data_IF_218837608932
#
_entry.id   IF_218837608932
#
_cell.length_a   1.000
_cell.length_b   1.000
_cell.length_c   1.000
_cell.angle_alpha   90.00
_cell.angle_beta   90.00
_cell.angle_gamma   90.00
#
_symmetry.space_group_name_H-M   'P 1'
#
loop_
_entity.id
_entity.type
_entity.pdbx_description
1 polymer ?
#
# COMPACT_ATOMS: atom_id res chain seq x y z
N UNK A 1 23.47 -27.14 16.24
CA UNK A 1 23.88 -27.88 15.47
C UNK A 1 23.55 -28.78 15.32
N UNK A 2 22.89 -29.66 16.71
CA UNK A 2 22.06 -31.36 16.66
C UNK A 2 21.04 -31.20 15.94
N UNK A 3 20.56 -29.62 16.18
CA UNK A 3 18.87 -29.29 15.86
C UNK A 3 19.00 -29.54 14.13
N UNK A 4 19.34 -29.18 13.50
CA UNK A 4 19.51 -29.45 12.13
C UNK A 4 19.39 -30.90 11.42
N UNK A 5 20.55 -31.35 11.85
CA UNK A 5 20.14 -32.89 11.82
C UNK A 5 18.94 -33.85 12.09
N UNK A 6 18.27 -33.12 12.82
CA UNK A 6 16.68 -34.06 13.73
C UNK A 6 16.23 -33.63 13.15
N UNK A 7 16.09 -32.18 12.41
CA UNK A 7 15.05 -31.77 11.52
C UNK A 7 15.34 -32.09 10.41
N UNK A 8 16.33 -32.56 9.76
CA UNK A 8 16.59 -33.22 8.34
C UNK A 8 15.89 -34.78 8.33
N UNK A 9 15.95 -35.43 9.35
CA UNK A 9 15.62 -36.36 9.44
C UNK A 9 14.15 -36.69 9.96
N UNK A 10 13.22 -35.83 10.16
CA UNK A 10 11.86 -35.62 10.35
C UNK A 10 11.30 -35.38 9.33
N UNK A 11 12.06 -34.56 8.53
CA UNK A 11 11.74 -33.98 7.01
C UNK A 11 11.39 -35.14 6.17
N UNK A 12 12.69 -36.21 6.02
CA UNK A 12 12.83 -36.86 5.00
C UNK A 12 11.50 -38.30 5.30
N UNK A 13 11.44 -38.30 6.82
CA UNK A 13 10.03 -39.31 7.43
C UNK A 13 9.32 -39.03 7.03
N UNK A 14 8.62 -37.89 7.81
CA UNK A 14 7.55 -36.98 6.73
C UNK A 14 6.88 -36.95 5.42
N UNK A 15 8.10 -37.02 4.66
CA UNK A 15 8.06 -36.58 2.76
C UNK A 15 7.10 -38.03 2.85
N UNK A 16 7.84 -39.07 2.89
CA UNK A 16 7.51 -40.77 2.56
C UNK A 16 6.45 -41.06 3.19
N UNK A 17 6.32 -40.38 4.06
CA UNK A 17 4.75 -41.70 5.15
C UNK A 17 3.14 -41.04 4.38
N UNK A 18 3.24 -41.88 3.95
CA UNK A 18 1.23 -42.01 3.56
C UNK A 18 0.74 -40.80 4.70
N UNK A 19 -0.11 -40.07 4.11
CA UNK A 19 -0.82 -39.11 5.09
C UNK A 19 -2.43 -39.19 5.08
N UNK A 20 -3.73 -39.14 5.95
CA UNK A 20 -4.68 -39.20 5.81
C UNK A 20 -5.11 -37.77 5.15
N UNK A 21 -4.53 -36.77 5.17
CA UNK A 21 -4.80 -35.33 4.49
C UNK A 21 -4.79 -35.39 3.46
N UNK A 22 -3.36 -36.40 2.65
CA UNK A 22 -3.07 -36.37 1.58
C UNK A 22 -4.21 -37.71 0.54
N UNK A 23 -5.15 -38.13 1.02
CA UNK A 23 -5.84 -39.17 1.12
C UNK A 23 -5.59 -40.90 0.94
N UNK A 24 -4.30 -40.56 1.76
CA UNK A 24 -3.18 -42.19 1.76
C UNK A 24 -2.07 -42.20 1.23
N UNK A 25 -2.05 -41.03 0.31
CA UNK A 25 -0.79 -40.45 -0.44
C UNK A 25 0.00 -40.40 0.10
N UNK A 26 1.80 -40.29 -0.31
CA UNK A 26 2.58 -39.76 0.58
C UNK A 26 3.34 -38.45 0.10
N UNK A 27 3.35 -37.17 0.87
CA UNK A 27 3.81 -35.82 0.51
C UNK A 27 4.67 -36.22 -0.70
N UNK A 28 5.82 -37.15 -1.32
CA UNK A 28 6.79 -37.05 -2.31
C UNK A 28 5.93 -37.54 -3.58
N UNK A 29 4.83 -38.25 -3.42
CA UNK A 29 4.23 -39.67 -4.57
C UNK A 29 2.84 -37.95 -5.04
N UNK A 30 2.39 -36.97 -3.82
CA UNK A 30 1.57 -36.24 -4.20
C UNK A 30 2.17 -34.97 -5.30
N UNK A 31 3.38 -34.91 -5.12
CA UNK A 31 4.05 -34.07 -6.21
C UNK A 31 3.78 -34.30 -7.47
N UNK A 32 3.42 -35.44 -8.02
CA UNK A 32 2.81 -35.93 -9.44
C UNK A 32 1.36 -35.63 -9.76
N UNK A 33 0.40 -35.96 -8.72
CA UNK A 33 -1.12 -35.75 -8.91
C UNK A 33 -1.27 -34.48 -8.93
N UNK A 34 -2.14 -33.82 -9.79
CA UNK A 34 -2.67 -32.04 -9.70
C UNK A 34 -3.20 -32.29 -8.09
N UNK A 35 -3.86 -33.40 -7.97
CA UNK A 35 -5.27 -32.74 -6.78
C UNK A 35 -4.78 -33.15 -5.37
N UNK A 36 -4.10 -34.03 -5.42
CA UNK A 36 -2.97 -34.25 -4.10
C UNK A 36 -2.34 -33.08 -4.52
N UNK A 37 -1.31 -32.70 -5.13
CA UNK A 37 -0.51 -31.46 -5.38
C UNK A 37 -1.33 -30.32 -4.67
N UNK A 38 -2.33 -29.91 -4.32
CA UNK A 38 -3.04 -28.33 -4.53
C UNK A 38 -3.30 -28.99 -2.67
N UNK A 39 -3.43 -30.16 -1.88
CA UNK A 39 -3.71 -30.71 -0.95
C UNK A 39 -2.69 -30.77 -0.02
N UNK A 40 -1.42 -30.66 -0.59
CA UNK A 40 -0.18 -30.61 -0.32
C UNK A 40 0.72 -29.55 -0.02
N UNK A 41 -0.08 -28.63 -0.97
CA UNK A 41 0.34 -26.66 -0.74
C UNK A 41 -0.01 -26.30 -0.15
N UNK A 42 -2.02 -26.54 0.38
CA UNK A 42 -2.68 -26.11 1.72
C UNK A 42 -2.09 -26.27 2.88
N UNK A 43 -1.42 -27.75 3.02
CA UNK A 43 -1.21 -28.15 4.23
C UNK A 43 0.42 -27.66 4.17
N UNK A 44 1.37 -27.29 3.44
CA UNK A 44 2.25 -26.22 3.80
C UNK A 44 1.91 -24.89 4.17
N UNK A 45 1.15 -24.43 3.58
CA UNK A 45 0.36 -23.13 3.67
C UNK A 45 0.37 -22.72 5.63
N UNK A 46 -0.64 -23.91 6.14
CA UNK A 46 -0.33 -24.10 7.25
C UNK A 46 0.40 -23.96 8.28
N UNK A 47 1.06 -25.07 7.77
CA UNK A 47 2.36 -25.58 8.35
C UNK A 47 3.18 -23.86 8.79
N UNK A 48 3.57 -23.31 7.34
CA UNK A 48 4.19 -21.98 7.43
C UNK A 48 3.41 -21.14 8.25
N UNK A 49 2.40 -21.23 8.56
CA UNK A 49 1.06 -20.79 9.49
C UNK A 49 1.86 -20.90 11.43
N UNK A 50 2.22 -22.24 11.70
CA UNK A 50 2.11 -22.68 12.61
C UNK A 50 3.92 -22.61 12.95
N UNK A 51 5.07 -22.44 11.87
CA UNK A 51 5.88 -22.35 12.35
C UNK A 51 6.83 -21.06 12.22
N UNK A 52 6.09 -20.15 11.75
CA UNK A 52 6.04 -18.51 12.55
C UNK A 52 5.81 -18.19 14.01
N UNK A 53 4.17 -19.23 14.19
CA UNK A 53 3.82 -18.77 15.56
C UNK A 53 4.78 -19.78 16.58
N UNK A 54 5.39 -20.86 16.39
CA UNK A 54 6.61 -21.65 17.01
C UNK A 54 7.39 -20.98 17.42
N UNK A 55 8.38 -20.26 16.32
CA UNK A 55 9.62 -19.42 15.75
C UNK A 55 9.25 -18.15 16.87
N UNK A 56 8.30 -17.38 16.60
CA UNK A 56 8.16 -15.91 17.65
C UNK A 56 7.89 -16.42 19.58
N UNK A 57 7.92 -17.69 19.74
CA UNK A 57 7.76 -18.54 21.02
C UNK A 57 8.77 -19.02 21.54
N UNK A 58 10.30 -18.98 20.59
CA UNK A 58 11.38 -19.75 20.73
C UNK A 58 11.18 -21.74 20.80
N UNK A 59 9.99 -22.05 20.46
CA UNK A 59 9.75 -23.07 20.27
C UNK A 59 10.54 -23.80 19.11
N UNK A 60 10.96 -25.18 19.21
CA UNK A 60 11.36 -26.01 17.93
C UNK A 60 9.97 -26.19 16.95
N UNK A 61 10.55 -25.92 15.49
CA UNK A 61 9.79 -26.33 14.48
C UNK A 61 10.48 -26.33 13.10
N UNK A 62 9.95 -26.79 12.63
CA UNK A 62 10.32 -27.37 10.76
C UNK A 62 9.91 -26.08 10.12
N UNK A 63 10.59 -25.72 9.13
CA UNK A 63 10.77 -24.34 8.53
C UNK A 63 10.36 -25.51 6.50
N UNK A 64 8.96 -24.41 6.53
CA UNK A 64 8.39 -25.40 5.57
C UNK A 64 9.07 -24.95 3.89
N UNK A 65 9.68 -24.43 4.15
CA UNK A 65 11.04 -24.27 2.85
C UNK A 65 11.70 -25.08 2.78
N UNK A 66 12.64 -25.83 4.01
CA UNK A 66 13.46 -27.44 3.90
C UNK A 66 12.18 -28.51 3.06
N UNK A 67 11.22 -28.49 3.74
CA UNK A 67 10.48 -29.31 2.99
C UNK A 67 10.02 -29.19 1.76
N UNK A 68 9.74 -27.81 1.50
CA UNK A 68 9.66 -27.89 -0.16
C UNK A 68 10.93 -27.90 -0.74
N UNK A 69 11.98 -27.76 -0.23
CA UNK A 69 13.41 -28.13 -1.25
C UNK A 69 13.61 -29.81 -1.49
N UNK A 70 13.55 -30.33 0.01
CA UNK A 70 13.51 -31.47 0.00
C UNK A 70 12.47 -32.60 -0.82
N UNK A 71 11.26 -31.64 -1.28
CA UNK A 71 10.04 -32.49 -1.94
C UNK A 71 11.41 -32.03 -3.50
N UNK A 72 11.67 -31.50 -3.88
CA UNK A 72 11.87 -30.79 -5.12
C UNK A 72 11.19 -30.02 -5.73
N UNK A 73 10.27 -29.28 -5.10
CA UNK A 73 9.11 -28.60 -5.34
C UNK A 73 8.96 -27.19 -5.01
N UNK A 74 10.34 -26.75 -5.20
CA UNK A 74 10.89 -25.10 -4.81
C UNK A 74 9.68 -24.82 -6.25
N UNK A 75 8.59 -24.31 -5.93
CA UNK A 75 8.21 -23.14 -7.02
C UNK A 75 9.31 -21.92 -7.13
N UNK A 76 9.04 -21.06 -7.65
CA UNK A 76 9.84 -20.08 -7.90
C UNK A 76 8.50 -19.17 -7.13
N UNK A 77 8.37 -19.11 -6.09
CA UNK A 77 8.08 -17.87 -5.12
C UNK A 77 9.20 -17.23 -5.61
N UNK A 78 8.73 -16.35 -6.18
CA UNK A 78 9.93 -15.02 -6.08
C UNK A 78 9.40 -14.34 -4.98
N UNK A 79 9.62 -14.48 -3.98
CA UNK A 79 10.49 -13.92 -2.86
C UNK A 79 11.71 -13.46 -3.23
N UNK A 80 11.64 -12.57 -4.19
CA UNK A 80 12.44 -11.16 -4.40
C UNK A 80 12.56 -10.72 -2.77
N UNK A 81 13.32 -10.68 -2.29
CA UNK A 81 14.04 -10.00 -1.19
C UNK A 81 13.12 -8.72 -1.52
N UNK A 82 12.09 -9.09 -0.19
CA UNK A 82 10.96 -7.46 -0.50
C UNK A 82 11.98 -6.52 -0.14
N UNK A 83 12.11 -5.93 -0.90
CA UNK A 83 13.09 -4.44 -0.50
C UNK A 83 12.67 -3.75 1.35
N UNK A 84 13.96 -3.92 1.95
CA UNK A 84 12.71 -3.79 3.45
C UNK A 84 12.09 -2.03 3.55
N UNK A 85 10.90 -3.15 3.89
CA UNK A 85 10.09 -1.79 4.01
C UNK A 85 10.13 -0.69 4.35
N UNK A 86 10.43 0.59 3.40
CA UNK A 86 11.15 1.56 3.49
C UNK A 86 10.60 1.89 5.42
N UNK A 87 11.69 2.41 5.72
CA UNK A 87 11.12 2.72 7.32
C UNK A 87 10.64 4.06 7.25
N UNK A 88 9.14 3.79 7.42
CA UNK A 88 8.36 4.89 7.97
C UNK A 88 8.79 5.35 9.65
N UNK A 89 9.49 6.36 9.57
CA UNK A 89 9.28 6.65 10.94
C UNK A 89 8.02 7.50 11.56
N UNK A 90 7.99 7.20 12.01
CA UNK A 90 6.92 7.95 13.61
C UNK A 90 6.96 9.30 13.58
N UNK A 91 5.97 10.37 13.39
CA UNK A 91 6.17 11.27 13.49
C UNK A 91 5.08 12.66 12.77
N UNK A 92 4.87 13.40 12.94
CA UNK A 92 4.44 14.72 12.65
C UNK A 92 4.58 14.25 10.43
N UNK A 93 3.50 14.78 10.52
CA UNK A 93 3.28 14.93 8.62
C UNK A 93 3.00 16.27 8.32
N UNK A 94 4.27 17.09 7.59
CA UNK A 94 4.22 18.19 6.62
C UNK A 94 2.77 17.73 5.67
N UNK A 95 1.99 18.11 5.38
CA UNK A 95 0.66 17.97 4.30
C UNK A 95 1.61 18.86 3.52
N UNK A 96 0.87 18.18 1.97
CA UNK A 96 1.40 18.60 0.65
C UNK A 96 0.05 18.62 -0.19
N UNK A 97 -0.90 19.21 -0.92
CA UNK A 97 -2.01 18.82 -1.87
C UNK A 97 -1.54 17.79 -2.61
N UNK A 98 -0.39 18.11 -3.74
CA UNK A 98 -0.56 17.23 -4.61
C UNK A 98 0.81 15.86 -4.23
N UNK A 99 0.89 15.39 -3.47
CA UNK A 99 1.47 14.06 -2.63
C UNK A 99 0.14 13.33 -2.32
N UNK A 100 -1.01 14.25 -1.02
CA UNK A 100 -1.97 13.88 -1.14
C UNK A 100 -2.97 13.04 -2.19
N UNK A 101 -3.42 14.06 -2.88
CA UNK A 101 -3.79 13.73 -4.83
C UNK A 101 -3.17 12.26 -4.94
N UNK A 102 -1.94 12.75 -5.70
CA UNK A 102 -1.41 11.71 -6.10
C UNK A 102 -0.93 10.47 -5.94
N UNK A 103 -0.62 10.61 -4.61
CA UNK A 103 -0.88 9.18 -3.27
C UNK A 103 -2.19 8.62 -3.38
N UNK A 104 -3.36 9.37 -3.66
CA UNK A 104 -4.35 8.82 -3.45
C UNK A 104 -4.94 8.03 -5.13
N UNK A 105 -4.92 8.88 -6.22
CA UNK A 105 -4.73 8.58 -7.64
C UNK A 105 -3.87 7.07 -7.79
N UNK A 106 -2.76 7.36 -7.37
CA UNK A 106 -1.76 6.37 -6.79
C UNK A 106 -2.29 4.77 -6.46
N UNK A 107 -2.99 4.96 -5.15
CA UNK A 107 -3.15 3.73 -4.56
C UNK A 107 -4.94 3.43 -5.07
N UNK A 108 -4.97 3.99 -6.10
CA UNK A 108 -6.53 3.39 -6.71
C UNK A 108 -7.84 4.22 -5.83
N UNK A 109 -8.11 5.54 -5.96
CA UNK A 109 -8.73 6.76 -5.64
C UNK A 109 -10.48 5.82 -6.09
N UNK A 110 -11.35 6.21 -6.32
CA UNK A 110 -12.55 6.52 -7.21
C UNK A 110 -12.97 5.82 -7.93
N UNK A 111 -13.54 4.56 -7.63
CA UNK A 111 -13.53 3.14 -8.82
C UNK A 111 -14.07 4.00 -10.04
N UNK A 112 -14.29 4.61 -10.27
CA UNK A 112 -15.25 5.25 -11.57
C UNK A 112 -14.50 6.46 -12.33
N UNK A 113 -12.99 6.65 -11.78
CA UNK A 113 -12.18 7.77 -11.73
C UNK A 113 -10.82 7.17 -12.49
N UNK A 114 -10.47 8.15 -13.74
CA UNK A 114 -9.50 7.91 -14.56
C UNK A 114 -8.78 9.19 -14.08
N UNK A 115 -7.38 9.12 -13.27
CA UNK A 115 -6.50 10.43 -12.87
C UNK A 115 -5.19 10.71 -13.94
N UNK A 116 -4.83 12.08 -14.36
CA UNK A 116 -3.59 12.31 -15.24
C UNK A 116 -3.14 13.14 -14.17
N UNK A 117 -1.62 13.45 -14.32
CA UNK A 117 -0.73 14.75 -13.71
C UNK A 117 -0.37 15.60 -14.74
N UNK A 118 -0.54 16.90 -14.91
CA UNK A 118 -0.77 17.90 -15.78
C UNK A 118 0.20 18.39 -15.37
N UNK A 119 1.01 17.83 -16.37
CA UNK A 119 3.12 19.11 -16.35
C UNK A 119 2.99 20.54 -16.02
N UNK A 120 2.17 20.99 -16.84
CA UNK A 120 1.88 22.29 -16.91
C UNK A 120 1.73 23.13 -15.22
N UNK A 121 0.06 22.41 -14.93
CA UNK A 121 0.00 23.25 -13.69
C UNK A 121 0.70 22.76 -12.53
N UNK A 122 1.03 21.54 -12.77
CA UNK A 122 1.64 20.51 -11.29
C UNK A 122 0.35 19.70 -10.44
N UNK A 123 -0.46 19.81 -11.13
CA UNK A 123 -1.96 19.36 -10.24
C UNK A 123 -2.27 18.02 -10.61
N UNK A 124 -3.17 17.14 -10.52
CA UNK A 124 -3.91 15.84 -10.79
C UNK A 124 -5.18 16.44 -11.33
N UNK A 125 -5.35 16.03 -12.38
CA UNK A 125 -6.88 16.17 -12.92
C UNK A 125 -7.60 14.94 -12.57
N UNK A 126 -8.65 14.72 -12.15
CA UNK A 126 -10.00 13.49 -12.41
C UNK A 126 -11.15 13.56 -13.12
N UNK A 127 -11.34 12.50 -13.54
CA UNK A 127 -11.77 12.33 -14.83
C UNK A 127 -12.93 11.03 -14.84
N UNK A 128 -14.38 10.84 -14.57
CA UNK A 128 -15.23 9.91 -14.17
C UNK A 128 -15.70 9.32 -15.46
N UNK A 129 -15.39 8.02 -15.46
CA UNK A 129 -15.43 7.21 -16.80
C UNK A 129 -17.19 6.93 -16.61
N UNK A 130 -17.87 7.02 -15.73
CA UNK A 130 -19.37 7.17 -15.63
C UNK A 130 -20.59 8.26 -16.12
N UNK A 131 -19.90 9.16 -16.18
CA UNK A 131 -20.59 10.80 -16.56
C UNK A 131 -20.96 10.65 -17.80
N UNK A 132 -20.68 9.33 -18.92
CA UNK A 132 -21.32 9.52 -20.37
C UNK A 132 -20.04 10.08 -21.26
N UNK A 133 -20.68 9.91 -22.34
CA UNK A 133 -19.75 10.09 -23.85
C UNK A 133 -19.01 11.41 -23.63
N UNK A 134 -19.32 12.84 -23.02
CA UNK A 134 -18.75 14.31 -22.99
C UNK A 134 -17.38 13.96 -22.16
N UNK A 135 -17.55 13.10 -21.02
CA UNK A 135 -16.57 12.90 -20.21
C UNK A 135 -15.65 11.85 -21.09
N UNK A 136 -16.02 10.48 -21.01
CA UNK A 136 -15.54 9.86 -22.43
C UNK A 136 -14.20 10.25 -23.51
N UNK A 137 -15.20 11.55 -24.19
CA UNK A 137 -14.32 12.52 -24.80
C UNK A 137 -13.25 13.35 -24.37
N UNK A 138 -13.00 13.74 -23.07
CA UNK A 138 -12.63 14.25 -22.00
C UNK A 138 -10.85 13.79 -22.25
N UNK A 139 -11.73 12.76 -21.64
CA UNK A 139 -10.42 11.43 -21.25
C UNK A 139 -9.98 11.09 -22.72
N UNK A 140 -10.27 11.14 -24.05
CA UNK A 140 -9.22 10.51 -24.66
C UNK A 140 -8.71 12.18 -25.44
N UNK A 141 -9.24 12.89 -24.89
CA UNK A 141 -8.52 14.30 -25.25
C UNK A 141 -7.18 14.56 -24.37
N UNK A 142 -7.33 14.21 -23.28
CA UNK A 142 -6.19 13.82 -22.10
C UNK A 142 -5.40 12.79 -22.66
N UNK A 143 -5.90 11.61 -23.15
CA UNK A 143 -4.98 10.96 -23.44
C UNK A 143 -3.97 11.35 -24.76
N UNK A 144 -4.62 12.29 -25.49
CA UNK A 144 -4.22 12.87 -26.71
C UNK A 144 -3.01 13.61 -25.94
N UNK A 145 -2.79 14.67 -24.94
CA UNK A 145 -2.44 15.95 -24.54
C UNK A 145 -1.12 15.27 -24.04
N UNK A 146 -0.01 15.96 -24.80
CA UNK A 146 1.15 15.50 -24.65
C UNK A 146 1.72 16.25 -22.75
N UNK A 147 1.18 16.85 -22.27
CA UNK A 147 1.10 17.63 -21.14
C UNK A 147 0.35 17.10 -20.08
N UNK A 148 -0.28 15.93 -20.34
CA UNK A 148 -1.18 15.27 -19.55
C UNK A 148 -0.57 13.59 -19.47
N UNK A 149 0.02 13.40 -18.46
CA UNK A 149 0.55 12.44 -18.04
C UNK A 149 -0.44 11.14 -17.08
N UNK A 150 -0.88 10.20 -17.81
CA UNK A 150 -2.05 9.62 -17.22
C UNK A 150 -1.62 8.42 -16.04
N UNK A 151 -1.90 8.50 -14.93
CA UNK A 151 -1.55 8.24 -13.37
C UNK A 151 -2.36 6.44 -13.56
N UNK A 152 -1.44 5.51 -13.62
CA UNK A 152 -1.60 4.26 -13.24
C UNK A 152 -1.77 3.82 -11.71
N UNK A 153 -2.73 3.67 -11.30
CA UNK A 153 -3.06 2.62 -9.85
C UNK A 153 -1.88 1.46 -9.69
N UNK A 154 -1.71 1.73 -8.62
CA UNK A 154 -0.77 0.40 -7.82
C UNK A 154 -0.97 -0.71 -7.99
N UNK A 155 -0.81 -2.09 -7.72
CA UNK A 155 -1.57 -3.30 -7.99
C UNK A 155 -1.92 -3.67 -6.17
N UNK A 156 -2.95 -4.23 -6.63
CA UNK A 156 -3.65 -4.93 -5.45
C UNK A 156 -2.53 -5.48 -4.57
N UNK A 157 -1.39 -6.47 -5.10
CA UNK A 157 -0.44 -6.54 -4.36
C UNK A 157 0.84 -5.54 -3.49
N UNK A 158 0.75 -4.26 -3.76
CA UNK A 158 1.40 -2.89 -3.43
C UNK A 158 0.58 -2.67 -2.31
N UNK A 159 -0.99 -2.55 -2.72
CA UNK A 159 -1.96 -1.96 -1.55
C UNK A 159 -2.02 -3.32 -0.36
N UNK A 160 -1.95 -4.02 -0.66
CA UNK A 160 -1.93 -5.15 0.08
C UNK A 160 -0.37 -5.04 1.06
N UNK A 161 0.81 -4.94 0.61
CA UNK A 161 2.01 -4.75 1.28
C UNK A 161 1.85 -4.07 2.10
N UNK A 162 0.85 -2.40 1.67
CA UNK A 162 1.10 -1.32 2.60
C UNK A 162 0.29 -1.72 4.06
N UNK A 163 -0.48 -2.34 4.34
CA UNK A 163 -1.68 -3.61 5.31
C UNK A 163 -0.64 -3.94 5.98
N UNK A 164 0.30 -5.28 5.20
CA UNK A 164 0.32 -5.69 5.54
C UNK A 164 2.13 -5.22 6.44
N UNK A 165 2.73 -4.09 5.71
CA UNK A 165 4.04 -3.71 6.50
C UNK A 165 3.38 -2.63 7.51
N UNK A 166 2.14 -2.24 7.73
CA UNK A 166 1.72 -1.27 8.83
C UNK A 166 1.33 -2.36 10.10
N UNK A 167 1.13 -3.47 10.09
CA UNK A 167 0.33 -4.69 10.71
C UNK A 167 1.94 -5.46 11.52
N UNK A 168 2.91 -5.31 10.93
CA UNK A 168 4.33 -5.51 11.16
C UNK A 168 5.02 -4.07 12.04
N UNK A 169 4.31 -3.43 12.24
CA UNK A 169 4.78 -2.13 13.34
C UNK A 169 3.85 -2.27 14.19
N UNK A 170 2.89 -2.52 14.44
CA UNK A 170 1.91 -2.81 15.39
C UNK A 170 2.56 -3.91 16.94
N UNK A 171 2.60 -2.85 17.58
CA UNK A 171 3.57 -3.99 19.23
C UNK A 171 2.53 -4.77 20.21
N UNK A 172 1.27 -4.23 19.69
CA UNK A 172 0.12 -5.43 20.11
C UNK A 172 0.01 -6.58 19.39
N UNK A 173 0.26 -7.81 20.12
CA UNK A 173 0.12 -8.48 19.93
C UNK A 173 -0.86 -9.34 19.15
N UNK A 174 -2.02 -8.93 19.67
CA UNK A 174 -3.53 -9.53 19.99
C UNK A 174 -3.95 -8.04 18.96
N UNK A 175 -4.11 -6.94 18.52
CA UNK A 175 -4.61 -6.24 17.59
C UNK A 175 -3.92 -6.53 16.43
N UNK A 176 -2.40 -6.51 16.26
CA UNK A 176 -1.50 -7.31 15.42
C UNK A 176 -2.39 -8.59 14.80
N UNK A 177 -2.64 -9.71 15.75
CA UNK A 177 -3.03 -10.79 15.19
C UNK A 177 -4.45 -10.74 14.50
N UNK A 178 -5.19 -9.53 14.99
CA UNK A 178 -6.63 -8.93 14.41
C UNK A 178 -6.57 -9.13 13.01
N UNK A 179 -5.57 -8.13 13.14
CA UNK A 179 -5.41 -6.94 11.91
C UNK A 179 -4.85 -8.37 10.48
N UNK A 180 -4.18 -9.31 10.86
CA UNK A 180 -3.21 -10.18 9.91
C UNK A 180 -4.53 -11.07 9.57
N UNK A 181 -5.27 -11.52 10.56
CA UNK A 181 -6.75 -12.15 10.27
C UNK A 181 -7.67 -11.31 9.32
N UNK A 182 -7.61 -9.95 9.62
CA UNK A 182 -8.51 -9.18 8.47
C UNK A 182 -7.94 -9.24 6.96
N UNK A 183 -6.82 -8.91 7.19
CA UNK A 183 -6.19 -9.35 5.48
C UNK A 183 -6.45 -10.43 5.34
N UNK A 184 -7.03 -11.21 5.07
CA UNK A 184 -6.86 -12.85 5.02
C UNK A 184 -7.93 -13.10 4.00
N UNK A 185 -7.66 -12.99 2.30
CA UNK A 185 -8.79 -13.98 1.35
C UNK A 185 -10.09 -12.87 1.13
N UNK A 186 -11.02 -12.96 0.98
CA UNK A 186 -12.02 -11.52 -0.02
C UNK A 186 -12.41 -10.92 1.10
N UNK A 187 -12.46 -9.23 0.13
CA UNK A 187 -13.08 -8.29 1.12
C UNK A 187 -11.90 -7.86 2.29
N UNK A 188 -10.47 -8.27 1.74
CA UNK A 188 -9.09 -8.38 2.94
C UNK A 188 -9.57 -6.17 3.33
N UNK A 189 -9.31 -5.38 2.39
CA UNK A 189 -9.40 -4.27 2.10
C UNK A 189 -10.44 -3.60 3.26
N UNK A 190 -11.89 -4.10 2.94
CA UNK A 190 -12.74 -3.57 4.03
C UNK A 190 -12.79 -3.87 5.19
N UNK A 191 -12.61 -5.37 5.40
CA UNK A 191 -12.28 -5.39 7.29
C UNK A 191 -11.02 -5.28 7.80
N UNK A 192 -9.90 -5.18 7.11
CA UNK A 192 -8.95 -4.48 7.74
C UNK A 192 -9.45 -3.23 7.82
N UNK A 193 -9.93 -2.13 6.96
CA UNK A 193 -10.87 -0.69 7.49
C UNK A 193 -11.49 -1.06 8.78
N UNK A 194 -12.41 -1.55 9.03
CA UNK A 194 -13.44 -1.88 10.22
C UNK A 194 -12.76 -2.25 11.25
N UNK A 195 -11.73 -3.38 11.36
CA UNK A 195 -10.91 -3.53 12.72
C UNK A 195 -9.62 -2.52 12.73
N UNK A 196 -9.61 -1.35 11.78
CA UNK A 196 -8.56 -0.77 12.43
C UNK A 196 -9.91 0.44 12.98
N UNK A 197 -10.36 0.71 12.36
CA UNK A 197 -11.52 1.52 12.48
C UNK A 197 -12.25 1.53 14.57
N UNK A 198 -12.16 0.24 14.83
CA UNK A 198 -12.46 0.22 16.16
C UNK A 198 -11.60 0.75 17.16
N UNK A 199 -10.22 1.36 16.92
CA UNK A 199 -10.41 1.96 17.64
C UNK A 199 -9.32 3.32 17.33
N UNK A 200 -10.07 4.61 17.78
CA UNK A 200 -9.54 5.56 17.46
C UNK A 200 -7.83 6.15 17.72
N UNK A 201 -7.20 5.40 18.38
CA UNK A 201 -5.75 5.31 18.36
C UNK A 201 -4.83 4.64 17.34
N UNK A 202 -5.29 3.57 16.94
CA UNK A 202 -4.85 2.96 16.02
C UNK A 202 -5.55 3.55 14.48
N UNK A 203 -6.79 3.77 14.53
CA UNK A 203 -6.89 4.80 13.01
C UNK A 203 -6.11 5.64 12.86
N UNK A 204 -5.90 6.63 13.97
CA UNK A 204 -4.45 7.59 13.97
C UNK A 204 -3.34 7.21 13.55
N UNK A 205 -2.95 6.01 13.65
CA UNK A 205 -1.21 5.43 13.73
C UNK A 205 -1.39 5.17 11.82
N UNK A 206 -2.65 4.37 11.86
CA UNK A 206 -2.75 4.10 10.31
C UNK A 206 -3.03 4.94 9.29
N UNK A 207 -3.60 5.98 9.85
CA UNK A 207 -3.99 7.04 8.72
C UNK A 207 -2.33 7.84 8.64
N UNK A 208 -2.19 7.87 9.55
CA UNK A 208 -0.63 8.37 9.39
C UNK A 208 0.59 8.19 8.69
N UNK A 209 0.32 6.34 9.07
CA UNK A 209 1.52 5.45 8.53
C UNK A 209 1.15 5.44 6.55
N UNK A 210 -0.14 5.41 6.30
CA UNK A 210 -0.80 5.36 4.88
C UNK A 210 -0.55 6.81 4.45
N UNK A 211 -0.72 7.82 5.34
CA UNK A 211 -0.53 9.47 4.12
C UNK A 211 1.38 9.32 3.48
N UNK A 212 2.21 8.76 5.01
CA UNK A 212 3.64 8.62 4.30
C UNK A 212 4.01 7.73 3.14
N UNK A 213 3.46 6.86 3.49
CA UNK A 213 3.00 5.29 1.89
C UNK A 213 2.57 6.11 1.02
N UNK A 214 1.91 7.03 0.65
CA UNK A 214 1.04 7.68 -0.06
C UNK A 214 2.05 8.53 -0.84
N UNK A 215 2.36 9.33 0.15
CA UNK A 215 3.67 10.45 -0.19
C UNK A 215 4.95 9.51 -0.85
N UNK A 216 5.46 8.27 -0.59
CA UNK A 216 6.68 7.85 -0.98
C UNK A 216 5.95 7.24 -2.26
N UNK A 217 5.07 6.48 -2.59
CA UNK A 217 4.59 6.33 -4.06
C UNK A 217 4.56 7.49 -4.84
N UNK A 218 4.38 8.80 -4.40
CA UNK A 218 3.88 9.79 -5.22
C UNK A 218 4.93 10.50 -5.49
N UNK A 219 6.02 10.12 -4.66
CA UNK A 219 7.59 11.07 -4.99
C UNK A 219 8.47 9.95 -5.76
N UNK A 220 8.19 8.67 -5.49
CA UNK A 220 8.63 7.94 -6.49
C UNK A 220 8.03 7.64 -8.04
N UNK A 221 7.16 7.86 -7.81
CA UNK A 221 6.14 8.17 -9.49
C UNK A 221 6.79 9.46 -10.27
N UNK A 222 6.87 10.63 -9.35
CA UNK A 222 7.45 11.90 -10.05
C UNK A 222 8.78 11.42 -10.68
N UNK A 223 9.97 10.63 -9.56
CA UNK A 223 11.29 11.07 -9.99
C UNK A 223 11.22 10.17 -10.96
N UNK A 224 10.53 8.70 -10.82
CA UNK A 224 10.51 8.00 -12.38
C UNK A 224 9.86 8.71 -13.43
N UNK A 225 9.26 9.52 -14.01
CA UNK A 225 8.50 10.14 -14.68
C UNK A 225 10.08 11.44 -14.86
N UNK A 226 10.76 12.03 -14.26
CA UNK A 226 11.52 13.09 -14.43
C UNK A 226 10.54 14.51 -14.32
N UNK A 227 10.33 14.55 -13.43
CA UNK A 227 9.09 15.50 -12.43
C UNK A 227 9.55 16.15 -11.82
N UNK A 228 9.72 17.56 -11.68
CA UNK A 228 10.32 18.18 -10.33
C UNK A 228 9.41 19.39 -10.15
N UNK A 229 8.38 19.38 -9.62
CA UNK A 229 7.69 20.15 -8.55
C UNK A 229 8.25 21.30 -8.34
N UNK A 230 8.11 22.69 -8.13
CA UNK A 230 8.43 23.56 -7.03
C UNK A 230 8.09 22.94 -5.42
N UNK A 231 8.76 23.86 -4.75
CA UNK A 231 9.19 23.53 -2.83
C UNK A 231 8.36 22.08 -2.62
N UNK A 232 8.89 20.90 -4.08
CA UNK A 232 9.23 20.01 -3.04
C UNK A 232 10.42 19.58 -2.82
N UNK A 233 10.80 19.66 -1.58
CA UNK A 233 11.69 18.66 -0.80
C UNK A 233 11.69 17.64 -0.40
N UNK A 234 12.13 16.87 -1.17
CA UNK A 234 12.06 15.48 -0.69
C UNK A 234 12.23 14.62 0.96
N UNK A 235 13.22 15.67 1.12
CA UNK A 235 13.77 15.09 2.82
C UNK A 235 12.71 15.47 3.84
N UNK A 236 11.71 16.07 3.65
CA UNK A 236 10.35 16.91 4.65
C UNK A 236 9.52 15.89 4.55
N UNK A 237 9.16 14.79 3.67
CA UNK A 237 8.37 13.87 3.77
C UNK A 237 9.04 12.56 4.02
N UNK A 238 9.74 12.36 4.73
CA UNK A 238 10.50 10.76 5.03
C UNK A 238 11.00 10.12 3.33
N UNK A 239 11.95 10.69 3.22
CA UNK A 239 12.32 10.03 1.72
C UNK A 239 14.07 10.63 1.98
N UNK A 240 14.91 9.46 1.96
CA UNK A 240 16.12 9.87 1.56
C UNK A 240 16.20 8.70 -0.20
N UNK A 241 16.65 9.73 -0.97
CA UNK A 241 17.30 9.25 -1.78
C UNK A 241 17.82 8.16 -2.10
N UNK A 242 18.20 7.01 -2.92
CA UNK A 242 19.44 6.19 -2.87
C UNK A 242 20.56 7.15 -3.43
N UNK A 243 21.84 7.71 -2.76
CA UNK A 243 22.23 8.40 -3.88
C UNK A 243 22.52 8.25 -5.33
N UNK A 244 23.00 9.05 -6.02
CA UNK A 244 22.63 8.77 -7.72
C UNK A 244 23.67 7.91 -8.13
N UNK A 245 23.22 7.01 -8.43
CA UNK A 245 24.22 5.52 -8.85
C UNK A 245 23.68 4.59 -8.81
N UNK A 246 22.84 4.25 -8.11
CA UNK A 246 21.75 2.62 -7.92
C UNK A 246 20.95 2.81 -9.06
N UNK A 247 20.97 3.01 -10.30
CA UNK A 247 20.39 2.24 -11.32
C UNK A 247 20.29 0.24 -11.10
N UNK A 248 19.55 -0.25 -11.40
CA UNK A 248 19.67 -1.55 -11.81
C UNK A 248 20.84 -2.43 -12.42
N UNK A 249 21.84 -2.59 -12.63
CA UNK A 249 23.06 -2.84 -13.59
C UNK A 249 22.41 -3.30 -15.29
N UNK A 250 22.90 -2.44 -16.09
CA UNK A 250 22.77 -2.16 -17.49
C UNK A 250 24.21 -1.46 -17.73
N UNK A 251 25.58 -2.33 -17.54
CA UNK A 251 26.93 -2.64 -18.11
C UNK A 251 27.00 -1.43 -19.07
N UNK A 252 28.15 -0.62 -19.18
CA UNK A 252 29.33 -1.19 -18.39
C UNK A 252 30.66 0.34 -18.32
N UNK A 253 31.73 0.30 -18.05
CA UNK A 253 33.17 1.11 -18.01
C UNK A 253 33.21 2.63 -18.36
N UNK A 254 33.92 3.24 -18.59
CA UNK A 254 35.38 3.40 -17.18
C UNK A 254 35.48 5.06 -16.71
N UNK A 255 36.14 5.27 -15.74
CA UNK A 255 36.78 6.33 -14.92
C UNK A 255 38.15 7.13 -16.12
N UNK A 256 38.28 7.99 -15.25
CA UNK A 256 38.35 9.04 -14.51
C UNK A 256 38.59 10.60 -15.05
N UNK A 257 38.60 11.87 -14.44
CA UNK A 257 39.51 12.44 -13.43
C UNK A 257 39.18 13.65 -12.96
N UNK A 258 39.28 13.81 -10.93
CA UNK A 258 40.00 15.09 -10.56
C UNK A 258 39.12 16.85 -10.83
N UNK A 259 38.97 18.11 -9.86
CA UNK A 259 39.65 17.62 -8.75
C UNK A 259 38.63 18.62 -7.65
N UNK A 260 38.36 18.19 -6.44
CA UNK A 260 39.00 19.28 -5.44
C UNK A 260 38.92 21.09 -5.16
N UNK A 261 38.22 21.45 -4.08
CA UNK A 261 38.15 21.36 -2.69
C UNK A 261 37.58 22.47 -1.93
N UNK A 262 37.02 22.36 -0.71
CA UNK A 262 37.73 23.00 0.71
C UNK A 262 36.41 24.49 0.98
N UNK A 263 35.75 24.03 1.63
CA UNK A 263 35.82 24.79 3.27
C UNK A 263 34.88 26.30 3.41
N UNK A 264 34.76 27.32 4.03
CA UNK A 264 34.29 26.82 5.29
C UNK A 264 33.13 27.67 6.41
N UNK A 265 33.23 27.52 7.19
CA UNK A 265 31.90 28.03 8.52
C UNK A 265 32.11 29.71 8.41
N UNK A 266 31.32 30.24 8.51
CA UNK A 266 31.12 30.52 10.01
C UNK A 266 29.27 31.98 9.97
N UNK A 267 28.09 31.31 10.95
CA UNK A 267 27.98 32.03 12.45
C UNK A 267 27.22 33.04 12.84
N UNK A 268 26.13 33.21 13.27
CA UNK A 268 25.09 33.75 14.17
C UNK A 268 25.54 35.52 14.32
N UNK A 269 24.13 36.39 14.55
CA UNK A 269 23.89 37.06 15.24
C UNK A 269 22.04 38.14 14.58
N UNK A 270 21.59 38.25 15.21
CA UNK A 270 20.87 38.60 16.46
C UNK A 270 20.39 40.22 15.98
N UNK A 271 19.74 40.98 16.54
CA UNK A 271 18.22 39.89 16.97
C UNK A 271 17.00 41.76 16.48
N UNK A 272 15.69 41.45 16.38
CA UNK A 272 14.85 42.23 16.79
C UNK A 272 13.80 43.20 16.18
N UNK A 273 12.38 42.48 16.71
CA UNK A 273 11.06 43.44 16.60
C UNK A 273 11.10 44.17 17.28
N UNK A 274 10.01 45.46 16.98
CA UNK A 274 8.51 45.03 17.31
C UNK A 274 7.36 46.59 16.81
N UNK A 275 6.03 45.86 16.79
CA UNK A 275 4.94 46.80 16.72
C UNK A 275 4.33 46.88 15.45
N UNK A 276 3.35 46.04 15.25
CA UNK A 276 1.66 46.56 15.04
C UNK A 276 0.79 47.68 16.05
N UNK A 277 0.09 48.35 15.80
CA UNK A 277 -1.38 47.93 15.13
C UNK A 277 -2.33 49.12 14.12
N UNK A 278 -3.28 48.60 13.49
CA UNK A 278 -4.64 48.96 13.55
C UNK A 278 -5.19 48.87 12.26
N UNK A 279 -6.86 47.88 13.05
CA UNK A 279 -8.38 47.89 12.77
C UNK A 279 -9.04 47.34 10.99
N UNK A 280 -9.00 46.10 11.51
CA UNK A 280 -11.04 46.30 11.65
C UNK A 280 -11.90 47.32 10.04
N UNK A 281 -12.91 46.41 9.62
CA UNK A 281 -14.01 45.72 10.34
C UNK A 281 -14.90 44.67 9.42
N UNK A 282 -15.78 43.99 10.08
CA UNK A 282 -17.15 43.30 9.55
C UNK A 282 -17.40 43.15 7.67
N UNK A 283 -18.28 42.06 7.07
CA UNK A 283 -19.32 41.43 7.97
C UNK A 283 -20.22 40.79 6.60
N UNK A 284 -20.75 39.52 7.12
CA UNK A 284 -22.38 39.69 5.99
C UNK A 284 -22.61 38.09 5.35
N UNK A 285 -23.64 37.44 5.42
CA UNK A 285 -24.53 36.61 5.00
C UNK A 285 -23.75 35.34 4.09
N UNK A 286 -24.47 34.44 3.62
CA UNK A 286 -25.79 34.14 3.67
C UNK A 286 -26.31 32.86 4.07
N UNK A 287 -27.33 32.29 4.42
CA UNK A 287 -27.94 31.01 4.92
C UNK A 287 -29.10 30.50 3.66
N UNK A 288 -29.60 29.34 4.02
CA UNK A 288 -30.73 28.61 2.82
C UNK A 288 -29.97 27.50 1.88
N UNK A 289 -30.61 26.11 1.79
CA UNK A 289 -31.65 25.25 2.30
C UNK A 289 -31.54 24.37 1.88
N UNK A 290 -31.90 22.94 2.71
CA UNK A 290 -33.49 22.79 3.77
C UNK A 290 -33.60 21.91 4.06
N UNK A 291 -34.36 20.85 4.41
CA UNK A 291 -34.63 19.38 4.98
C UNK A 291 -35.97 18.95 3.89
N UNK A 292 -35.87 17.60 3.82
CA UNK A 292 -36.88 16.61 3.32
C UNK A 292 -38.10 15.76 4.20
N UNK A 293 -38.69 15.73 4.36
CA UNK A 293 -39.14 14.80 5.89
C UNK A 293 -40.69 14.18 5.12
N UNK A 294 -39.95 12.56 5.55
CA UNK A 294 -42.01 11.28 5.40
C UNK A 294 -43.10 12.08 4.44
N UNK A 295 -43.22 11.07 3.80
CA UNK A 295 -44.76 10.14 3.46
C UNK A 295 -45.87 10.70 3.95
N UNK A 296 -46.54 10.54 3.58
CA UNK A 296 -48.42 9.70 4.01
C UNK A 296 -48.73 9.51 2.51
N UNK A 297 -50.12 8.15 3.13
CA UNK A 297 -50.32 7.81 1.93
C UNK A 297 -52.34 7.24 1.99
N UNK A 298 -52.69 7.84 1.24
CA UNK A 298 -54.12 7.59 1.10
C UNK A 298 -55.08 7.73 0.21
N UNK A 299 -56.09 6.48 -0.08
CA UNK A 299 -56.82 6.24 -1.04
C UNK A 299 -57.50 6.96 -1.63
N UNK A 300 -57.53 6.72 -3.60
CA UNK A 300 -58.45 5.80 -3.79
C UNK A 300 -60.05 6.81 -4.52
N UNK A 301 -60.27 6.30 -5.57
CA UNK A 301 -61.48 7.61 -6.45
C UNK A 301 -62.70 7.66 -6.08
N UNK A 302 -63.47 8.66 -7.01
CA UNK A 302 -64.67 9.02 -7.06
C UNK A 302 -65.07 8.92 -8.16
N UNK A 303 -66.24 8.40 -8.63
CA UNK A 303 -66.19 8.06 -10.61
C UNK A 303 -67.14 9.53 -11.01
N UNK A 304 -66.66 9.24 -12.52
CA UNK A 304 -68.23 9.43 -13.04
C UNK A 304 -67.77 8.95 -14.90
N UNK A 305 -68.95 8.09 -14.94
CA UNK A 305 -69.18 7.73 -16.51
C UNK A 305 -70.83 8.97 -17.39
N UNK A 306 -70.21 9.24 -18.55
CA UNK A 306 -71.17 9.45 -19.07
C UNK A 306 -70.71 10.46 -20.39
N UNK A 307 -71.09 10.51 -21.62
CA UNK A 307 -70.84 11.54 -22.90
C UNK A 307 -69.50 11.47 -23.32
#
# INVERSE_FOLDING_TARGET
MKDHADNAHVTAEWIRRPLPDLGGIAPSDATADPEARRKLDDLLIELAGHHVRLANLGLPSVDPADIRKALGIEAHVATAPRAPARVVRPGPIKRNQLLDELGTALTGGDVDSVAYFNTKSNAVEHFMHNLGDQENARIAEADANADMKKIMPVTTEVRYGIMSDFIGLVEDINVAGRLRSAISGKGAFRRFREAVDEDDTLRRRWLGYRTKRHYHLALDWLHANDFKPEGLVGSDYDWEPAPEGSHPAHTQHAKPKAAEAKLSETKASETKEPEEPVAADAEGDASDASADTEAEHASQPDAEVSA
#
